data_IF_229121177745
#
_entry.id   IF_229121177745
#
_cell.length_a   1.000
_cell.length_b   1.000
_cell.length_c   1.000
_cell.angle_alpha   90.00
_cell.angle_beta   90.00
_cell.angle_gamma   90.00
#
_symmetry.space_group_name_H-M   'P 1'
#
loop_
_entity.id
_entity.type
_entity.pdbx_description
1 polymer ?
#
# COMPACT_ATOMS: atom_id res chain seq x y z
N UNK A 1 -5.08 -20.03 13.10
CA UNK A 1 -3.76 -19.29 13.79
C UNK A 1 -3.30 -18.05 12.62
N UNK A 2 -3.65 -16.70 12.86
CA UNK A 2 -3.69 -15.48 11.99
C UNK A 2 -2.28 -14.79 12.11
N UNK A 3 -1.33 -15.30 10.89
CA UNK A 3 -0.11 -14.79 11.23
C UNK A 3 -0.06 -12.86 10.93
N UNK A 4 -0.35 -12.05 11.64
CA UNK A 4 -0.78 -10.80 11.56
C UNK A 4 0.75 -10.01 11.95
N UNK A 5 1.32 -9.96 10.29
CA UNK A 5 2.21 -9.34 9.68
C UNK A 5 1.97 -8.17 10.21
N UNK A 6 2.53 -7.46 11.37
CA UNK A 6 2.26 -5.71 10.95
C UNK A 6 4.13 -5.37 10.56
N UNK A 7 3.79 -4.59 9.21
CA UNK A 7 4.81 -4.00 8.68
C UNK A 7 4.33 -2.13 9.03
N UNK A 8 4.56 -1.71 9.79
CA UNK A 8 5.20 -0.70 10.43
C UNK A 8 6.13 0.41 9.55
N UNK A 9 5.35 1.28 8.16
CA UNK A 9 6.34 2.56 7.71
C UNK A 9 6.73 3.27 8.47
N UNK A 10 7.34 4.09 9.39
CA UNK A 10 7.43 5.27 9.95
C UNK A 10 9.02 5.62 9.60
N UNK A 11 8.90 7.31 8.86
CA UNK A 11 9.94 7.92 8.89
C UNK A 11 9.98 9.33 8.10
N UNK A 12 10.28 9.99 8.97
CA UNK A 12 11.16 11.51 8.33
C UNK A 12 10.26 12.53 7.80
N UNK A 13 10.28 14.10 8.86
CA UNK A 13 9.62 14.66 8.86
C UNK A 13 9.78 15.97 8.19
N UNK A 14 11.25 15.67 6.84
CA UNK A 14 11.87 16.13 6.13
C UNK A 14 11.30 15.50 4.60
N UNK A 15 11.18 14.31 4.81
CA UNK A 15 11.17 13.62 3.12
C UNK A 15 9.67 13.61 2.88
N UNK A 16 9.88 14.61 2.17
CA UNK A 16 8.41 14.70 0.28
C UNK A 16 8.26 13.49 -0.04
N UNK A 17 8.11 12.09 0.44
CA UNK A 17 7.80 11.08 -0.90
C UNK A 17 6.95 11.53 -1.57
N UNK A 18 6.93 11.28 -3.00
CA UNK A 18 5.13 11.41 -3.52
C UNK A 18 4.49 10.46 -3.90
N UNK A 19 5.24 8.91 -3.39
CA UNK A 19 4.81 7.96 -3.11
C UNK A 19 5.14 7.12 -1.90
N UNK A 20 4.17 5.85 -1.35
CA UNK A 20 4.83 5.25 -0.64
C UNK A 20 4.33 3.87 -1.52
N UNK A 21 5.23 2.57 -1.34
CA UNK A 21 4.85 1.53 -1.89
C UNK A 21 5.72 0.08 -1.06
N UNK A 22 4.79 -1.00 -0.58
CA UNK A 22 5.19 -1.66 -0.30
C UNK A 22 4.84 -3.08 -1.00
N UNK A 23 6.25 -4.01 -0.42
CA UNK A 23 6.34 -5.17 -1.67
C UNK A 23 5.85 -6.18 -0.29
N UNK A 24 5.35 -7.13 -0.57
CA UNK A 24 5.12 -7.73 0.53
C UNK A 24 6.15 -9.28 0.90
N UNK A 25 7.05 -9.38 -0.66
CA UNK A 25 7.92 -10.39 -0.34
C UNK A 25 7.09 -11.93 -0.50
N UNK A 26 6.03 -12.15 -0.02
CA UNK A 26 5.16 -13.15 -0.64
C UNK A 26 3.44 -13.16 -0.88
N UNK A 27 2.22 -13.80 -1.11
CA UNK A 27 1.72 -13.69 -1.52
C UNK A 27 0.35 -13.38 0.12
N UNK A 28 -0.32 -13.02 -0.39
CA UNK A 28 -1.31 -12.54 1.30
C UNK A 28 -2.62 -12.19 0.69
N UNK A 29 -3.76 -13.23 1.37
CA UNK A 29 -4.77 -12.44 1.77
C UNK A 29 -4.93 -11.25 2.52
N UNK A 30 -5.02 -9.84 2.01
CA UNK A 30 -5.31 -8.43 2.85
C UNK A 30 -7.12 -8.58 3.08
N UNK A 31 -6.88 -8.19 4.42
CA UNK A 31 -8.38 -8.33 4.98
C UNK A 31 -8.60 -6.71 5.00
N UNK A 32 -7.39 -6.51 5.68
CA UNK A 32 -7.57 -4.70 6.01
C UNK A 32 -6.46 -4.11 5.83
N UNK A 33 -6.13 -2.37 5.32
CA UNK A 33 -5.50 -1.86 5.17
C UNK A 33 -5.82 -0.36 5.92
N UNK A 34 -4.83 -0.50 7.07
CA UNK A 34 -4.97 0.94 7.63
C UNK A 34 -4.18 2.22 7.91
N UNK A 35 -4.45 3.40 7.32
CA UNK A 35 -3.35 4.41 6.77
C UNK A 35 -3.50 5.34 8.58
N UNK A 36 -2.37 5.90 8.77
CA UNK A 36 -2.25 6.81 10.42
C UNK A 36 -1.55 7.97 9.85
N UNK A 37 -2.47 9.43 10.08
CA UNK A 37 -1.49 10.29 9.87
C UNK A 37 -1.58 10.56 11.39
N UNK A 38 -0.04 10.90 12.24
CA UNK A 38 0.03 10.94 14.04
C UNK A 38 0.03 12.41 13.92
N UNK A 39 -0.43 12.44 15.53
CA UNK A 39 -0.43 13.90 16.05
C UNK A 39 1.01 14.38 15.60
N UNK A 40 1.97 14.43 15.61
CA UNK A 40 3.46 14.56 15.70
C UNK A 40 3.68 15.13 14.40
N UNK A 41 3.09 14.75 13.05
CA UNK A 41 3.77 15.70 11.89
C UNK A 41 3.05 16.77 11.88
N UNK A 42 3.37 17.65 10.96
CA UNK A 42 2.94 18.91 10.46
C UNK A 42 1.70 18.60 9.53
N UNK A 43 0.99 19.74 9.27
CA UNK A 43 -0.36 19.98 8.72
C UNK A 43 -0.70 19.84 7.17
N UNK A 44 1.13 19.96 7.09
CA UNK A 44 0.69 19.84 5.24
C UNK A 44 0.59 18.34 4.62
N UNK A 45 -0.30 17.30 4.91
CA UNK A 45 -0.54 16.48 4.53
C UNK A 45 -2.65 16.34 4.56
N UNK A 46 -2.76 17.46 5.68
CA UNK A 46 -4.37 17.81 5.93
C UNK A 46 -4.64 17.98 4.32
N UNK A 47 -6.19 17.97 4.26
CA UNK A 47 -6.86 18.02 2.74
C UNK A 47 -5.86 17.55 1.60
N UNK A 48 -5.09 17.24 1.78
CA UNK A 48 -4.34 16.72 0.79
C UNK A 48 -4.70 14.88 -0.33
N UNK A 49 -5.56 15.34 -1.10
CA UNK A 49 -5.95 14.23 -2.13
C UNK A 49 -5.07 13.11 -2.44
N UNK A 50 -5.52 12.11 -2.24
CA UNK A 50 -4.35 10.40 -2.69
C UNK A 50 -5.16 9.11 -3.28
N UNK A 51 -4.71 8.72 -3.32
CA UNK A 51 -5.29 7.02 -4.13
C UNK A 51 -4.49 5.89 -3.54
N UNK A 52 -5.33 4.88 -3.25
CA UNK A 52 -4.47 3.00 -2.89
C UNK A 52 -4.85 2.77 -3.72
N UNK A 53 -3.86 1.65 -4.14
CA UNK A 53 -3.71 0.64 -5.09
C UNK A 53 -2.88 -0.52 -4.45
N UNK A 54 -3.77 -1.57 -5.08
CA UNK A 54 -3.08 -3.08 -4.47
C UNK A 54 -2.97 -3.97 -6.05
N UNK A 55 -1.63 -4.36 -6.02
CA UNK A 55 -1.05 -5.35 -7.02
C UNK A 55 -1.68 -6.83 -6.75
N UNK A 56 -2.35 -7.11 -7.66
CA UNK A 56 -2.61 -8.73 -6.88
C UNK A 56 -2.33 -10.22 -8.33
N UNK A 57 -1.18 -10.78 -7.80
CA UNK A 57 -0.87 -11.65 -9.11
C UNK A 57 -1.79 -12.98 -8.93
N UNK A 58 -2.55 -13.26 -10.73
CA UNK A 58 -3.17 -14.30 -10.79
C UNK A 58 -2.10 -15.43 -10.23
N UNK A 59 -1.74 -16.85 -9.94
CA UNK A 59 -0.60 -17.93 -9.77
C UNK A 59 -0.70 -18.55 -11.06
N UNK A 60 -1.37 -18.27 -12.07
CA UNK A 60 -0.82 -18.56 -13.42
C UNK A 60 0.54 -18.79 -14.40
N UNK A 61 1.20 -20.43 -13.63
CA UNK A 61 2.31 -20.35 -13.98
C UNK A 61 3.19 -19.93 -15.34
N UNK A 62 2.38 -19.16 -16.25
CA UNK A 62 2.99 -18.78 -17.59
C UNK A 62 2.93 -17.43 -17.48
N UNK A 63 2.87 -16.42 -16.90
CA UNK A 63 3.43 -15.20 -16.94
C UNK A 63 4.34 -14.59 -16.21
N UNK A 64 5.57 -15.18 -15.82
CA UNK A 64 6.43 -14.85 -15.52
C UNK A 64 6.95 -13.12 -16.13
N UNK A 65 6.91 -12.24 -15.83
CA UNK A 65 7.50 -10.87 -16.58
C UNK A 65 6.19 -10.29 -17.31
N UNK A 66 5.84 -9.31 -16.84
CA UNK A 66 5.02 -8.37 -17.49
C UNK A 66 4.19 -7.76 -16.51
N UNK A 67 4.09 -6.20 -16.33
CA UNK A 67 3.50 -5.51 -15.23
C UNK A 67 2.10 -5.96 -14.42
N UNK A 68 1.60 -6.74 -13.42
CA UNK A 68 0.32 -6.71 -13.06
C UNK A 68 -0.55 -5.87 -12.76
N UNK A 69 -1.88 -5.75 -13.53
CA UNK A 69 -2.58 -4.42 -13.52
C UNK A 69 -2.93 -4.16 -11.85
N UNK A 70 -2.53 -2.76 -11.58
CA UNK A 70 -3.09 -1.97 -10.36
C UNK A 70 -4.06 -1.89 -10.28
N UNK A 71 -5.10 -2.54 -9.17
CA UNK A 71 -6.14 -2.63 -8.85
C UNK A 71 -6.68 -1.15 -7.54
N UNK A 72 -7.16 -0.72 -8.20
CA UNK A 72 -7.63 0.89 -7.58
C UNK A 72 -8.80 0.31 -6.15
N UNK A 73 -7.57 0.66 -5.18
CA UNK A 73 -8.36 0.48 -3.80
C UNK A 73 -9.52 1.39 -2.88
N UNK A 74 -8.70 2.55 -3.43
CA UNK A 74 -9.80 3.91 -2.80
C UNK A 74 -8.71 4.85 -3.91
N UNK A 75 -9.64 5.78 -4.25
CA UNK A 75 -9.63 6.88 -4.63
C UNK A 75 -9.83 8.03 -3.70
N UNK A 76 -8.99 9.55 -4.38
CA UNK A 76 -9.11 10.80 -3.96
C UNK A 76 -9.83 10.74 -2.46
N UNK A 77 -9.27 9.73 -1.59
CA UNK A 77 -9.22 10.18 -0.13
C UNK A 77 -7.71 10.99 0.76
N UNK A 78 -8.22 11.59 1.77
CA UNK A 78 -7.63 12.44 2.36
C UNK A 78 -7.72 12.44 4.10
N UNK A 79 -6.66 12.77 4.53
CA UNK A 79 -6.71 13.35 6.17
C UNK A 79 -7.26 14.14 6.30
N UNK A 80 -8.51 14.40 7.38
CA UNK A 80 -9.19 15.85 7.58
C UNK A 80 -8.79 16.25 9.02
N UNK A 81 -7.96 15.43 9.48
CA UNK A 81 -7.23 15.67 11.01
C UNK A 81 -5.76 15.37 11.07
N UNK A 82 -5.23 15.68 12.08
CA UNK A 82 -3.77 15.04 13.03
C UNK A 82 -4.83 13.55 13.64
N UNK A 83 -3.91 12.56 14.05
CA UNK A 83 -4.60 11.46 14.63
C UNK A 83 -5.54 10.38 14.02
N UNK A 84 -5.93 11.06 13.05
CA UNK A 84 -7.17 10.67 11.42
C UNK A 84 -6.29 8.90 11.48
N UNK A 85 -7.44 7.62 11.76
CA UNK A 85 -7.09 6.84 10.96
C UNK A 85 -7.95 6.62 9.99
N UNK A 86 -7.32 5.76 8.67
CA UNK A 86 -8.30 6.11 7.67
C UNK A 86 -8.33 4.37 7.41
N UNK A 87 -9.25 3.33 7.77
CA UNK A 87 -9.64 2.23 7.45
C UNK A 87 -10.15 1.71 6.07
N UNK A 88 -9.38 0.51 5.15
CA UNK A 88 -9.62 0.81 4.01
C UNK A 88 -9.96 -0.93 3.51
N UNK A 89 -11.23 -1.31 2.71
CA UNK A 89 -11.46 -2.59 2.47
C UNK A 89 -12.20 -2.62 1.25
N UNK A 90 -10.81 -3.69 1.01
CA UNK A 90 -10.83 -3.06 -1.08
C UNK A 90 -11.20 -4.43 -1.49
N UNK A 91 -12.40 -4.44 -3.04
CA UNK A 91 -11.76 -5.16 -3.76
C UNK A 91 -10.62 -5.96 -4.01
N UNK A 92 -10.58 -7.37 -4.24
CA UNK A 92 -9.02 -7.87 -5.08
C UNK A 92 -7.82 -8.18 -3.48
N UNK A 93 -8.49 -7.40 -2.72
CA UNK A 93 -7.29 -7.34 -1.52
C UNK A 93 -7.68 -8.91 -0.34
N UNK A 94 -9.07 -9.49 -1.03
CA UNK A 94 -8.61 -11.12 -0.61
C UNK A 94 -8.08 -12.00 -1.62
N UNK A 95 -7.59 -11.23 -2.58
CA UNK A 95 -6.64 -12.09 -3.85
C UNK A 95 -5.19 -12.40 -3.15
N UNK A 96 -4.08 -12.88 -4.05
CA UNK A 96 -2.68 -13.27 -3.41
C UNK A 96 -2.64 -11.21 -4.30
N UNK A 97 -2.47 -10.61 -3.13
CA UNK A 97 -2.15 -9.74 -2.82
C UNK A 97 -0.13 -9.58 -2.31
N UNK A 98 0.32 -8.85 -3.51
CA UNK A 98 1.72 -8.76 -3.47
C UNK A 98 2.31 -7.36 -3.21
N UNK A 99 1.32 -6.79 -3.75
CA UNK A 99 2.33 -5.12 -3.52
C UNK A 99 1.09 -3.96 -3.14
N UNK A 100 1.54 -3.11 -2.45
CA UNK A 100 0.40 -2.08 -2.10
C UNK A 100 1.30 -0.36 -2.11
N UNK A 101 0.35 0.25 -3.25
CA UNK A 101 0.59 1.40 -3.22
C UNK A 101 -0.40 2.91 -3.02
N UNK A 102 0.52 3.69 -2.50
CA UNK A 102 -0.37 4.62 -1.69
C UNK A 102 0.43 5.75 -2.62
N UNK A 103 -0.79 6.83 -3.12
CA UNK A 103 0.42 8.11 -3.90
C UNK A 103 -1.00 8.83 -4.48
N UNK A 104 -0.19 10.44 -4.95
CA UNK A 104 -0.99 11.25 -5.35
C UNK A 104 -0.91 11.48 -7.26
N UNK A 105 -1.90 10.22 -7.76
CA UNK A 105 -2.00 10.03 -8.63
C UNK A 105 -1.64 8.26 -8.94
N UNK A 106 -2.03 7.83 -10.21
CA UNK A 106 -1.90 6.87 -10.91
C UNK A 106 -0.15 5.89 -10.35
N UNK A 107 0.12 4.75 -10.28
CA UNK A 107 1.33 4.14 -10.34
C UNK A 107 2.42 4.46 -11.71
N UNK A 108 1.41 4.93 -12.61
CA UNK A 108 2.23 4.94 -13.56
C UNK A 108 2.52 6.83 -14.26
N UNK A 109 1.89 7.49 -13.16
CA UNK A 109 1.96 8.76 -12.99
C UNK A 109 2.98 9.56 -12.97
N UNK A 110 3.43 10.53 -13.37
CA UNK A 110 4.39 11.44 -13.21
C UNK A 110 4.27 11.85 -11.58
N UNK A 111 5.42 12.13 -10.49
CA UNK A 111 5.13 12.10 -9.17
C UNK A 111 4.55 13.73 -9.36
N UNK A 112 3.29 13.64 -8.50
CA UNK A 112 2.08 14.71 -8.06
C UNK A 112 2.66 15.80 -6.69
N UNK A 113 3.22 17.29 -6.66
CA UNK A 113 3.51 17.96 -5.49
C UNK A 113 2.27 18.65 -4.82
N UNK A 114 2.04 18.67 -3.56
CA UNK A 114 3.14 18.43 -2.65
C UNK A 114 2.52 16.77 -2.37
N UNK A 115 4.13 16.30 -1.60
CA UNK A 115 3.96 15.28 -1.54
C UNK A 115 3.35 14.46 -0.55
N UNK A 116 2.55 13.19 -0.46
CA UNK A 116 1.47 13.10 0.38
C UNK A 116 2.74 12.58 1.90
N UNK A 117 1.96 13.23 2.54
CA UNK A 117 2.43 12.92 3.97
C UNK A 117 1.99 11.81 5.12
N UNK A 118 1.98 10.50 5.42
CA UNK A 118 1.45 9.94 6.24
C UNK A 118 2.50 9.12 6.85
N UNK A 119 1.97 8.77 8.17
CA UNK A 119 3.14 8.68 9.42
C UNK A 119 3.34 7.38 9.67
N UNK A 120 2.47 6.46 8.90
CA UNK A 120 2.45 4.93 9.07
C UNK A 120 0.89 3.99 8.38
N UNK A 121 1.38 2.90 7.42
CA UNK A 121 0.87 2.06 7.12
C UNK A 121 0.59 1.04 7.88
N UNK A 122 -0.30 0.34 7.89
CA UNK A 122 -0.82 -0.91 8.00
C UNK A 122 -1.15 -2.04 7.73
N UNK A 123 -1.05 -3.04 7.29
CA UNK A 123 -1.72 -3.86 6.64
C UNK A 123 -1.68 -5.26 7.67
N UNK A 124 -2.93 -5.65 7.41
CA UNK A 124 -3.99 -6.99 8.05
C UNK A 124 -4.34 -8.18 7.09
N UNK A 125 -3.57 -9.17 7.16
CA UNK A 125 -4.04 -10.38 6.74
C UNK A 125 -3.41 -11.81 6.73
N UNK A 126 -3.59 -12.46 5.85
CA UNK A 126 -2.95 -13.94 6.14
C UNK A 126 -2.04 -14.10 4.82
N UNK A 127 -1.10 -15.02 5.15
CA UNK A 127 0.33 -14.94 3.90
C UNK A 127 -0.58 -16.65 3.80
N UNK A 128 -0.87 -16.24 1.75
CA UNK A 128 -1.57 -17.48 0.97
C UNK A 128 -0.25 -18.01 0.53
N UNK A 129 1.22 -17.88 0.36
CA UNK A 129 1.89 -18.60 -0.29
C UNK A 129 3.15 -17.94 -0.29
N UNK A 130 4.16 -18.32 -0.91
CA UNK A 130 5.62 -17.95 -1.24
C UNK A 130 5.62 -17.56 -2.58
N UNK A 131 6.57 -16.70 -2.87
CA UNK A 131 7.07 -16.98 -4.62
C UNK A 131 8.06 -17.20 -4.53
N UNK A 132 7.79 -17.99 -5.94
CA UNK A 132 8.82 -19.70 -6.21
C UNK A 132 10.57 -18.75 -5.40
N UNK A 133 11.12 -19.64 -5.11
CA UNK A 133 12.48 -19.49 -5.53
C UNK A 133 13.17 -19.96 -6.59
N UNK A 134 14.09 -18.77 -6.69
CA UNK A 134 14.91 -19.16 -8.35
C UNK A 134 15.71 -20.35 -8.10
N UNK A 135 15.42 -21.68 -8.31
CA UNK A 135 16.23 -22.54 -8.47
C UNK A 135 17.23 -22.27 -9.71
N UNK A 136 18.25 -21.91 -9.57
CA UNK A 136 19.28 -21.64 -10.47
C UNK A 136 19.40 -23.30 -11.08
N UNK A 137 19.17 -23.63 -12.29
CA UNK A 137 19.58 -24.53 -12.89
C UNK A 137 20.94 -24.16 -13.24
#
# INVERSE_FOLDING_TARGET
>A
MVDLRYFTYSKSETDTWAYFMVNLAAYFSVSLISLVMHNDLDDSGLGVPFDVYVQTTKPNRCIESEGFPWNVCAKNIMFTSKGQRINLRCNGMNENVTKIFVSRGGPDAIPVFPALKMSELQIYGVKTGEFPRETRW
#
